data_IF_577928382860
#
_entry.id   IF_577928382860
#
_cell.length_a   1.000
_cell.length_b   1.000
_cell.length_c   1.000
_cell.angle_alpha   90.00
_cell.angle_beta   90.00
_cell.angle_gamma   90.00
#
_symmetry.space_group_name_H-M   'P 1'
#
loop_
_entity.id
_entity.type
_entity.pdbx_description
1 polymer ?
#
# COMPACT_ATOMS: atom_id res chain seq x y z
N UNK A 1 -13.74 29.08 -78.25
CA UNK A 1 -12.30 29.36 -78.86
C UNK A 1 -11.03 28.65 -78.23
N UNK A 2 -10.58 27.53 -78.03
CA UNK A 2 -9.51 26.95 -77.78
C UNK A 2 -9.44 26.83 -76.51
N UNK A 3 -9.72 25.50 -75.89
CA UNK A 3 -8.79 24.48 -75.29
C UNK A 3 -7.74 24.45 -74.40
N UNK A 4 -7.97 23.58 -73.45
CA UNK A 4 -6.55 22.68 -72.32
C UNK A 4 -6.91 22.44 -71.00
N UNK A 5 -7.24 21.10 -70.85
CA UNK A 5 -6.95 20.01 -70.65
C UNK A 5 -5.43 19.76 -69.75
N UNK A 6 -5.59 19.19 -68.42
CA UNK A 6 -5.00 17.50 -68.25
C UNK A 6 -5.01 17.61 -66.62
N UNK A 7 -4.98 15.89 -66.19
CA UNK A 7 -4.90 15.40 -65.15
C UNK A 7 -4.38 15.70 -64.19
N UNK A 8 -4.63 15.46 -62.71
CA UNK A 8 -3.88 14.97 -61.92
C UNK A 8 -2.53 15.10 -61.33
N UNK A 9 -2.29 15.41 -60.00
CA UNK A 9 -1.32 14.64 -58.90
C UNK A 9 -1.75 15.36 -57.86
N UNK A 10 -1.26 14.90 -56.76
CA UNK A 10 -1.21 14.96 -55.47
C UNK A 10 0.03 15.37 -54.76
N UNK A 11 -0.28 16.83 -54.07
CA UNK A 11 1.36 16.81 -53.35
C UNK A 11 1.36 17.42 -51.75
N UNK A 12 1.45 15.93 -50.96
CA UNK A 12 1.40 15.73 -49.53
C UNK A 12 2.66 16.72 -49.07
N UNK A 13 2.75 17.95 -48.77
CA UNK A 13 3.65 18.66 -47.95
C UNK A 13 4.13 18.28 -46.96
N UNK A 14 4.66 17.59 -46.49
CA UNK A 14 5.31 16.98 -45.33
C UNK A 14 6.14 18.38 -44.64
N UNK A 15 5.76 18.86 -43.65
CA UNK A 15 6.02 20.11 -42.74
C UNK A 15 7.23 19.57 -41.87
N UNK A 16 8.03 19.43 -42.19
CA UNK A 16 9.79 19.13 -41.20
C UNK A 16 9.83 20.81 -40.98
N UNK A 17 10.02 21.08 -39.68
CA UNK A 17 10.68 22.49 -39.38
C UNK A 17 11.24 21.74 -37.55
N UNK A 18 12.44 21.07 -37.87
CA UNK A 18 13.29 20.92 -36.54
C UNK A 18 13.46 22.30 -36.11
N UNK A 19 13.71 22.65 -34.82
CA UNK A 19 13.97 23.10 -34.12
C UNK A 19 15.43 22.82 -33.36
N UNK A 20 16.10 22.67 -33.30
CA UNK A 20 17.18 21.95 -32.43
C UNK A 20 17.18 22.25 -30.94
N UNK A 21 17.43 21.66 -30.06
CA UNK A 21 18.07 20.71 -29.22
C UNK A 21 18.63 21.89 -28.38
N UNK A 22 17.85 22.38 -26.78
CA UNK A 22 18.25 23.37 -26.13
C UNK A 22 18.35 22.22 -25.00
N UNK A 23 19.35 21.71 -24.65
CA UNK A 23 19.72 20.73 -23.37
C UNK A 23 19.42 21.24 -22.09
N UNK A 24 18.31 20.34 -21.09
CA UNK A 24 18.85 19.96 -19.71
C UNK A 24 18.49 18.73 -19.50
N UNK A 25 18.78 17.98 -18.55
CA UNK A 25 18.26 16.74 -18.50
C UNK A 25 17.47 16.89 -17.34
N UNK A 26 15.93 16.00 -17.62
CA UNK A 26 15.38 16.02 -16.37
C UNK A 26 13.96 16.65 -16.92
N UNK A 27 13.01 16.64 -17.81
CA UNK A 27 12.18 16.65 -17.42
C UNK A 27 11.39 15.59 -17.28
N UNK A 28 11.19 14.90 -16.39
CA UNK A 28 10.62 13.67 -15.41
C UNK A 28 9.13 13.83 -16.22
N UNK A 29 8.33 13.20 -17.17
CA UNK A 29 6.99 13.79 -17.27
C UNK A 29 5.94 13.36 -15.46
N UNK A 30 5.42 14.44 -14.65
CA UNK A 30 4.81 14.51 -13.47
C UNK A 30 3.34 13.65 -14.29
N UNK A 31 3.29 12.53 -14.43
CA UNK A 31 1.95 12.32 -15.02
C UNK A 31 1.22 11.99 -13.50
N UNK A 32 0.20 13.30 -14.04
CA UNK A 32 -0.97 13.07 -13.57
C UNK A 32 -1.82 12.24 -12.66
N UNK A 33 -1.98 12.70 -11.32
CA UNK A 33 -3.18 12.13 -10.41
C UNK A 33 -3.94 11.15 -11.58
N UNK A 34 -4.21 9.84 -11.04
CA UNK A 34 -4.53 9.07 -12.40
C UNK A 34 -5.86 8.83 -11.57
N UNK A 35 -7.33 9.51 -12.64
CA UNK A 35 -8.60 9.44 -12.09
C UNK A 35 -8.76 7.74 -11.92
N UNK A 36 -8.33 7.29 -10.89
CA UNK A 36 -8.88 6.05 -10.52
C UNK A 36 -9.77 5.93 -9.88
N UNK A 37 -10.99 5.12 -10.62
CA UNK A 37 -12.55 5.08 -9.99
C UNK A 37 -12.54 4.13 -8.62
N UNK A 38 -11.71 3.26 -8.56
CA UNK A 38 -12.47 2.17 -6.91
C UNK A 38 -10.64 2.40 -6.38
N UNK A 39 -9.66 2.65 -6.91
CA UNK A 39 -8.28 2.97 -6.33
C UNK A 39 -7.90 4.26 -5.46
N UNK A 40 -8.00 4.27 -4.25
CA UNK A 40 -7.32 5.38 -3.45
C UNK A 40 -6.27 5.27 -2.20
N UNK A 41 -5.38 5.85 -2.76
CA UNK A 41 -3.72 5.82 -2.05
C UNK A 41 -3.67 7.20 -0.75
N UNK A 42 -3.43 7.06 0.25
CA UNK A 42 -3.11 8.32 1.18
C UNK A 42 -2.25 9.31 0.97
N UNK A 43 -1.17 8.45 -0.39
CA UNK A 43 -0.13 9.43 0.06
C UNK A 43 -0.28 9.97 -1.85
N UNK A 44 -1.50 10.43 -2.55
CA UNK A 44 -1.88 10.33 -3.33
C UNK A 44 -2.70 11.97 -3.25
N UNK A 45 -1.74 13.00 -3.16
CA UNK A 45 -1.74 14.48 -3.11
C UNK A 45 -0.96 15.47 -3.78
N UNK A 46 -2.11 16.18 -4.61
CA UNK A 46 -1.58 17.35 -5.27
C UNK A 46 -0.77 18.46 -4.70
N UNK A 47 -0.80 18.28 -3.69
CA UNK A 47 0.12 20.20 -2.57
C UNK A 47 1.42 19.03 -2.31
N UNK A 48 1.40 18.13 -2.45
CA UNK A 48 2.80 17.22 -2.01
C UNK A 48 3.19 17.16 -3.18
N UNK A 49 3.00 16.97 -4.20
CA UNK A 49 3.75 16.19 -5.91
C UNK A 49 3.59 15.11 -5.36
N UNK A 50 2.47 14.30 -4.59
CA UNK A 50 2.47 12.62 -4.32
C UNK A 50 3.77 12.19 -3.39
N UNK A 51 4.89 12.86 -2.92
CA UNK A 51 5.99 12.98 -2.02
C UNK A 51 5.22 12.65 -0.60
N UNK A 52 5.97 11.56 -0.26
CA UNK A 52 5.35 10.82 1.52
C UNK A 52 6.99 10.37 1.78
N UNK A 53 7.25 10.80 3.19
CA UNK A 53 8.68 10.74 4.07
C UNK A 53 8.34 9.82 5.42
N UNK A 54 9.44 9.72 5.68
CA UNK A 54 9.57 9.33 7.45
C UNK A 54 8.44 8.11 7.50
N UNK A 55 8.55 7.81 8.96
CA UNK A 55 7.97 6.51 9.20
C UNK A 55 5.97 7.34 9.16
N UNK A 56 5.57 6.88 7.99
CA UNK A 56 4.31 6.96 7.90
C UNK A 56 3.77 6.11 6.90
N UNK A 57 2.60 6.04 7.33
CA UNK A 57 1.77 4.56 7.11
C UNK A 57 0.71 5.39 5.92
N UNK A 58 0.65 4.32 4.84
CA UNK A 58 -0.15 4.97 3.41
C UNK A 58 -1.33 3.97 3.36
N UNK A 59 -2.59 4.40 3.63
CA UNK A 59 -3.51 3.53 3.38
C UNK A 59 -3.74 3.65 2.21
N UNK A 60 -4.57 2.47 1.44
CA UNK A 60 -4.72 2.23 0.43
C UNK A 60 -6.33 1.22 0.64
N UNK A 61 -7.19 2.26 -0.66
CA UNK A 61 -8.38 1.55 -0.16
C UNK A 61 -8.85 1.29 -1.62
N UNK A 62 -9.66 -0.04 -1.60
CA UNK A 62 -10.32 -0.52 -3.25
C UNK A 62 -11.84 -0.13 -2.77
N UNK A 63 -12.59 0.93 -3.20
CA UNK A 63 -13.99 0.81 -3.55
C UNK A 63 -14.64 1.00 -4.56
N UNK A 64 -14.82 -0.65 -5.06
CA UNK A 64 -15.06 -1.04 -5.88
C UNK A 64 -16.67 -1.92 -5.88
N UNK A 65 -17.62 -1.82 -6.47
CA UNK A 65 -18.73 -1.99 -6.75
C UNK A 65 -19.28 -3.14 -7.07
N UNK A 66 -18.12 -3.86 -7.52
CA UNK A 66 -18.16 -5.35 -7.92
C UNK A 66 -18.07 -6.51 -6.70
N UNK A 67 -17.14 -5.76 -5.79
CA UNK A 67 -16.77 -6.41 -4.43
C UNK A 67 -17.49 -5.80 -3.12
N UNK A 68 -18.08 -5.33 -2.64
CA UNK A 68 -18.22 -4.46 -2.11
C UNK A 68 -19.80 -5.45 -0.74
N UNK A 69 -20.54 -5.95 -1.18
CA UNK A 69 -21.39 -6.62 -0.18
C UNK A 69 -20.58 -7.45 0.25
N UNK A 70 -21.33 -7.35 1.64
CA UNK A 70 -20.84 -7.34 2.75
C UNK A 70 -21.19 -9.10 3.56
N UNK A 71 -22.07 -9.46 2.73
CA UNK A 71 -22.88 -10.73 3.11
C UNK A 71 -22.44 -11.55 1.62
N UNK A 72 -21.67 -11.70 1.03
CA UNK A 72 -21.38 -12.20 -0.52
C UNK A 72 -19.93 -12.75 -0.04
N UNK A 73 -19.37 -13.68 -0.56
CA UNK A 73 -18.22 -14.32 -0.38
C UNK A 73 -17.67 -13.77 -1.96
N UNK A 74 -16.51 -12.90 -1.26
CA UNK A 74 -15.25 -12.35 -2.70
C UNK A 74 -13.79 -12.67 -2.36
N UNK A 75 -13.69 -12.74 -3.30
CA UNK A 75 -12.05 -12.80 -3.30
C UNK A 75 -11.51 -11.84 -3.18
N UNK A 76 -9.88 -11.21 -2.31
CA UNK A 76 -9.16 -10.35 -2.34
C UNK A 76 -9.13 -9.50 -3.00
N UNK A 77 -9.26 -8.40 -3.17
CA UNK A 77 -8.80 -8.10 -4.72
C UNK A 77 -7.18 -7.37 -5.00
N UNK A 78 -6.47 -7.90 -5.65
CA UNK A 78 -5.60 -8.01 -6.44
C UNK A 78 -4.70 -6.50 -5.95
N UNK A 79 -4.25 -5.83 -4.84
CA UNK A 79 -3.26 -5.35 -4.75
C UNK A 79 -1.85 -5.19 -4.75
N UNK A 80 -0.96 -4.60 -5.43
CA UNK A 80 0.55 -4.99 -5.62
C UNK A 80 0.80 -3.59 -4.72
N UNK A 81 1.90 -3.42 -4.00
CA UNK A 81 3.57 -2.54 -3.88
C UNK A 81 4.63 -2.57 -4.12
N UNK A 82 4.81 -2.16 -5.33
CA UNK A 82 6.03 -2.67 -6.16
C UNK A 82 6.00 -3.81 -6.61
N UNK A 83 4.82 -4.57 -7.09
CA UNK A 83 4.86 -5.66 -7.81
C UNK A 83 4.69 -6.98 -6.71
N UNK A 84 4.71 -6.30 -5.17
CA UNK A 84 4.52 -7.80 -4.26
C UNK A 84 3.10 -7.24 -3.65
N UNK A 85 2.34 -8.20 -3.57
CA UNK A 85 1.61 -8.20 -2.91
C UNK A 85 1.13 -7.61 -1.38
N UNK A 86 0.21 -6.61 -1.14
CA UNK A 86 -0.52 -5.88 -0.55
C UNK A 86 -1.89 -6.78 -0.07
N UNK A 87 -1.72 -7.23 1.13
CA UNK A 87 -3.02 -7.96 1.68
C UNK A 87 -4.06 -6.84 1.89
N UNK A 88 -5.38 -7.02 1.87
CA UNK A 88 -6.48 -6.03 1.93
C UNK A 88 -7.38 -6.93 2.75
N UNK A 89 -8.22 -6.32 3.68
CA UNK A 89 -9.40 -6.62 4.45
C UNK A 89 -10.56 -5.91 4.02
N UNK A 90 -11.95 -6.60 3.91
CA UNK A 90 -12.87 -6.04 3.54
C UNK A 90 -13.38 -5.49 5.00
N UNK A 91 -13.72 -3.73 4.96
CA UNK A 91 -14.42 -3.08 6.04
C UNK A 91 -16.11 -3.41 5.86
N UNK A 92 -16.52 -3.06 7.39
CA UNK A 92 -18.16 -2.82 7.14
C UNK A 92 -18.56 -2.07 6.41
N UNK A 93 -18.09 -1.47 6.03
CA UNK A 93 -18.36 0.08 4.90
C UNK A 93 -18.36 -0.64 3.50
N UNK A 94 -17.90 -1.62 3.50
CA UNK A 94 -18.23 -2.63 1.70
C UNK A 94 -16.85 -2.23 1.12
N UNK A 95 -15.53 -2.03 1.75
CA UNK A 95 -14.90 -1.17 0.93
C UNK A 95 -13.31 -1.92 1.32
N UNK A 96 -12.25 -2.19 0.67
CA UNK A 96 -11.11 -3.06 0.84
C UNK A 96 -10.38 -2.20 1.67
N UNK A 97 -9.49 -2.20 2.51
CA UNK A 97 -8.60 -1.74 3.48
C UNK A 97 -7.14 -2.80 3.28
N UNK A 98 -5.87 -1.88 3.14
CA UNK A 98 -4.38 -2.48 3.27
C UNK A 98 -3.92 -1.00 4.20
N UNK A 99 -2.94 -1.34 4.39
CA UNK A 99 -1.39 -0.15 5.30
C UNK A 99 -0.64 -1.04 4.82
N UNK A 100 0.28 0.17 4.99
CA UNK A 100 1.71 -0.26 4.45
C UNK A 100 3.10 1.39 4.87
N UNK A 101 4.19 0.67 4.78
CA UNK A 101 5.12 1.36 5.62
C UNK A 101 6.28 0.92 5.31
N UNK A 102 7.48 2.20 5.03
CA UNK A 102 8.42 1.99 5.21
C UNK A 102 9.18 0.72 6.33
N UNK A 103 9.63 -0.17 5.86
CA UNK A 103 10.32 -1.04 6.95
C UNK A 103 11.45 -0.33 7.91
N UNK A 104 12.19 0.43 7.78
CA UNK A 104 13.33 0.95 8.12
C UNK A 104 12.74 1.92 9.03
N UNK A 105 12.18 2.73 8.22
CA UNK A 105 11.44 3.86 9.22
C UNK A 105 10.95 3.68 10.33
N UNK A 106 9.80 2.48 9.64
CA UNK A 106 8.53 2.02 10.92
C UNK A 106 9.68 1.64 11.99
N UNK A 107 10.64 0.99 12.24
CA UNK A 107 11.52 0.31 13.11
C UNK A 107 12.29 1.62 14.02
N UNK A 108 12.73 2.43 12.72
CA UNK A 108 13.64 4.10 13.41
C UNK A 108 12.95 4.31 14.66
N UNK A 109 11.38 4.78 13.44
CA UNK A 109 10.40 5.43 14.60
C UNK A 109 10.13 4.74 15.96
N UNK A 110 9.46 3.25 15.96
CA UNK A 110 9.41 2.60 16.71
C UNK A 110 10.05 2.54 18.25
N UNK A 111 11.55 2.57 17.91
CA UNK A 111 12.58 2.50 18.49
C UNK A 111 12.72 3.86 19.85
N UNK A 112 12.20 4.81 19.10
CA UNK A 112 12.27 6.02 19.58
C UNK A 112 10.98 6.02 20.65
N UNK A 113 10.05 5.55 20.42
CA UNK A 113 9.20 5.33 21.85
C UNK A 113 9.23 4.50 23.01
N UNK A 114 10.19 5.25 23.74
CA UNK A 114 10.40 4.80 25.30
C UNK A 114 9.38 4.92 25.94
N UNK A 115 9.03 3.55 26.42
CA UNK A 115 8.01 3.50 27.74
C UNK A 115 6.69 4.21 28.05
N UNK A 116 6.12 4.03 27.48
CA UNK A 116 4.47 4.74 28.16
C UNK A 116 4.16 6.03 27.31
N UNK A 117 3.03 5.71 26.20
CA UNK A 117 1.85 6.85 25.53
C UNK A 117 2.49 8.03 24.71
N UNK A 118 4.17 8.10 24.55
CA UNK A 118 4.54 9.29 24.08
C UNK A 118 5.75 8.64 23.07
N UNK A 119 5.19 8.89 21.71
CA UNK A 119 6.35 8.14 20.43
C UNK A 119 4.93 8.22 19.34
N UNK A 120 6.11 7.37 17.90
CA UNK A 120 5.50 6.74 17.03
C UNK A 120 5.45 5.89 17.13
N UNK A 121 4.14 4.71 17.31
CA UNK A 121 4.32 3.33 17.60
C UNK A 121 3.23 2.62 17.12
N UNK A 122 4.21 1.69 16.11
CA UNK A 122 3.70 0.73 14.75
C UNK A 122 2.93 -0.23 15.63
N UNK A 123 2.47 -0.78 16.46
CA UNK A 123 2.77 -2.27 17.43
C UNK A 123 3.49 -3.10 17.65
N UNK A 124 3.01 -4.14 17.59
CA UNK A 124 4.63 -5.58 17.52
C UNK A 124 4.83 -5.90 16.46
N UNK A 125 5.84 -6.32 15.71
CA UNK A 125 6.66 -6.66 14.44
C UNK A 125 6.69 -7.91 15.09
N UNK A 126 6.30 -8.51 13.41
CA UNK A 126 6.17 -9.69 13.05
C UNK A 126 7.59 -10.20 11.91
N UNK A 127 7.76 -11.25 12.11
CA UNK A 127 8.85 -11.52 10.53
C UNK A 127 7.65 -12.35 10.09
N UNK A 128 8.05 -12.95 8.50
CA UNK A 128 7.25 -13.78 7.78
C UNK A 128 8.33 -15.19 7.76
N UNK A 129 9.13 -15.07 8.28
CA UNK A 129 10.02 -16.87 8.30
C UNK A 129 8.63 -17.37 9.33
N UNK A 130 9.02 -18.85 9.18
CA UNK A 130 8.24 -19.69 9.82
C UNK A 130 7.24 -19.27 10.67
N UNK A 131 6.38 -17.58 10.57
CA UNK A 131 5.22 -17.51 10.45
C UNK A 131 4.12 -18.44 10.44
N UNK A 132 2.96 -18.48 11.51
CA UNK A 132 1.85 -19.37 11.40
C UNK A 132 0.69 -18.30 11.71
N UNK A 133 1.16 -17.25 12.37
CA UNK A 133 -0.16 -15.96 12.72
C UNK A 133 -1.19 -15.56 11.87
N UNK A 134 -0.55 -15.58 10.70
CA UNK A 134 -1.24 -14.97 9.07
C UNK A 134 -2.19 -16.43 8.65
N UNK A 135 -1.62 -17.62 8.67
CA UNK A 135 -2.56 -18.65 8.34
C UNK A 135 -3.92 -18.61 9.77
N UNK A 136 -3.15 -18.37 10.49
CA UNK A 136 -4.79 -18.99 11.85
C UNK A 136 -5.36 -17.82 11.72
N UNK A 137 -5.06 -17.03 10.93
CA UNK A 137 -6.46 -15.73 10.73
C UNK A 137 -7.40 -15.61 10.13
N UNK A 138 -6.56 -16.35 9.00
CA UNK A 138 -7.59 -17.02 7.84
C UNK A 138 -6.48 -17.79 6.84
N UNK A 139 -7.30 -18.87 6.41
CA UNK A 139 -6.99 -19.70 5.81
C UNK A 139 -6.73 -19.21 3.92
N UNK A 140 -5.36 -19.21 4.34
CA UNK A 140 -4.76 -18.26 2.38
C UNK A 140 -4.44 -17.18 2.86
N UNK A 141 -3.95 -16.41 4.22
CA UNK A 141 -3.44 -15.25 4.64
C UNK A 141 -1.98 -15.64 4.36
N UNK A 142 -1.04 -14.94 3.99
CA UNK A 142 0.40 -14.75 4.04
C UNK A 142 0.81 -13.17 3.74
N UNK A 143 1.90 -13.30 4.75
CA UNK A 143 2.19 -11.67 4.41
C UNK A 143 4.25 -12.08 3.54
N UNK A 144 4.22 -13.32 3.08
CA UNK A 144 5.56 -14.00 2.90
C UNK A 144 6.34 -12.94 1.74
N UNK A 145 5.35 -12.01 1.25
CA UNK A 145 5.96 -11.03 -0.21
C UNK A 145 6.42 -9.52 0.76
N UNK A 146 6.22 -9.21 2.19
CA UNK A 146 6.60 -8.17 2.76
C UNK A 146 7.84 -8.62 3.36
N UNK A 147 8.44 -7.56 4.26
CA UNK A 147 9.62 -8.02 4.82
C UNK A 147 9.78 -7.92 5.98
N UNK A 148 8.28 -8.28 6.44
CA UNK A 148 7.71 -7.97 8.06
C UNK A 148 6.34 -7.23 7.76
N UNK A 149 5.88 -7.84 9.19
CA UNK A 149 4.15 -6.59 8.69
C UNK A 149 3.98 -6.12 10.70
N UNK A 150 3.05 -5.34 11.25
CA UNK A 150 3.21 -5.14 12.17
C UNK A 150 1.27 -5.39 12.76
N UNK A 151 1.19 -5.91 13.86
CA UNK A 151 -0.23 -5.89 14.69
C UNK A 151 -0.31 -4.88 15.58
N UNK A 152 -1.31 -4.78 15.69
CA UNK A 152 -2.05 -3.55 16.12
C UNK A 152 -1.83 -4.08 18.02
N UNK A 153 -1.73 -5.00 18.67
CA UNK A 153 -1.88 -5.58 19.58
C UNK A 153 -0.58 -6.58 20.29
N UNK A 154 0.18 -7.07 21.36
CA UNK A 154 1.03 -7.90 21.21
C UNK A 154 0.83 -9.16 21.17
N UNK A 155 1.12 -9.95 20.45
CA UNK A 155 1.08 -11.22 20.54
C UNK A 155 2.29 -12.21 20.30
N UNK A 156 1.80 -13.29 20.98
CA UNK A 156 3.44 -14.03 20.92
C UNK A 156 4.04 -14.36 19.98
N UNK A 157 5.79 -14.40 20.74
CA UNK A 157 6.44 -13.90 19.31
C UNK A 157 6.87 -12.69 18.65
N UNK A 158 6.01 -11.82 18.93
CA UNK A 158 6.26 -10.78 18.44
C UNK A 158 7.30 -9.19 18.97
N UNK A 159 7.97 -8.58 18.97
CA UNK A 159 8.68 -7.76 19.09
C UNK A 159 8.28 -6.55 19.00
N UNK A 160 8.87 -6.00 20.11
CA UNK A 160 8.55 -4.06 20.41
C UNK A 160 9.72 -3.34 19.51
N UNK A 161 9.66 -2.18 18.63
CA UNK A 161 10.19 -2.05 17.92
C UNK A 161 12.21 -1.66 18.57
N UNK A 162 12.04 -1.57 19.87
CA UNK A 162 13.08 -1.23 20.54
C UNK A 162 14.31 -2.39 20.09
N UNK A 163 13.72 -3.64 20.20
CA UNK A 163 14.38 -4.95 20.26
C UNK A 163 14.03 -5.79 18.93
N UNK A 164 13.77 -5.42 18.03
CA UNK A 164 13.74 -5.82 16.33
C UNK A 164 14.92 -5.33 15.61
N UNK A 165 15.51 -6.62 15.50
CA UNK A 165 16.66 -6.68 14.43
C UNK A 165 16.54 -6.47 12.76
N UNK A 166 17.33 -6.31 12.03
CA UNK A 166 17.36 -6.10 10.78
C UNK A 166 18.42 -7.32 10.21
N UNK A 167 17.19 -8.47 9.43
CA UNK A 167 16.10 -8.62 8.62
C UNK A 167 15.03 -8.95 10.36
N UNK A 168 14.02 -8.75 9.98
CA UNK A 168 12.70 -9.70 10.98
C UNK A 168 12.82 -10.42 11.41
N UNK A 169 13.51 -11.48 12.07
CA UNK A 169 13.16 -13.13 12.24
C UNK A 169 12.63 -13.29 13.09
N UNK A 170 11.53 -12.85 13.57
CA UNK A 170 10.92 -13.81 14.61
C UNK A 170 9.59 -13.94 14.41
N UNK A 171 9.35 -15.11 14.70
CA UNK A 171 8.05 -15.73 13.98
C UNK A 171 6.74 -15.92 15.28
N UNK A 172 5.36 -15.17 14.67
CA UNK A 172 4.65 -14.67 15.57
C UNK A 172 3.81 -16.00 15.36
N UNK A 173 2.40 -16.26 16.75
CA UNK A 173 2.03 -17.58 16.83
C UNK A 173 0.26 -17.02 17.80
N UNK A 174 -0.47 -17.54 16.41
CA UNK A 174 -1.81 -17.31 17.35
C UNK A 174 -2.03 -17.99 17.83
N UNK A 175 -1.63 -18.96 18.85
CA UNK A 175 -2.09 -20.24 19.77
C UNK A 175 -2.61 -19.12 20.93
N UNK A 176 -3.28 -18.44 21.24
CA UNK A 176 -3.91 -18.06 22.63
C UNK A 176 -2.79 -16.59 23.16
N UNK A 177 -2.49 -15.97 22.16
CA UNK A 177 -1.38 -15.17 22.48
C UNK A 177 -1.40 -13.70 22.50
N UNK A 178 -2.74 -13.28 22.31
CA UNK A 178 -2.56 -11.90 22.04
C UNK A 178 -2.94 -11.46 23.36
N UNK A 179 -2.13 -10.68 23.83
CA UNK A 179 -2.27 -10.36 25.17
C UNK A 179 -2.79 -8.70 24.95
N UNK A 180 -4.18 -8.28 25.06
CA UNK A 180 -5.41 -7.26 25.23
C UNK A 180 -4.89 -5.88 25.06
N UNK A 181 -3.67 -5.70 25.17
CA UNK A 181 -2.76 -4.19 25.21
C UNK A 181 -3.13 -3.82 23.66
N UNK A 182 -4.08 -2.78 23.28
CA UNK A 182 -4.05 -2.17 21.89
C UNK A 182 -2.56 -1.17 22.19
N UNK A 183 -1.43 -0.97 20.64
CA UNK A 183 0.13 -0.52 21.47
C UNK A 183 -0.22 0.33 20.23
N UNK A 184 -0.83 0.22 19.08
CA UNK A 184 -0.55 0.51 17.75
C UNK A 184 -1.01 2.39 17.68
N UNK A 185 -0.37 3.22 17.76
CA UNK A 185 -1.00 4.55 17.46
C UNK A 185 -0.86 5.52 16.24
N UNK A 186 -0.54 4.84 15.01
CA UNK A 186 -0.32 5.72 13.92
C UNK A 186 -0.91 5.67 12.67
N UNK A 187 -2.41 4.67 13.09
CA UNK A 187 -3.43 4.49 12.58
C UNK A 187 -4.47 5.25 13.74
N UNK A 188 -4.43 6.64 13.11
CA UNK A 188 -5.77 7.17 14.22
C UNK A 188 -7.30 6.46 13.86
N UNK A 189 -7.75 6.09 12.40
CA UNK A 189 -9.18 6.08 11.97
C UNK A 189 -9.67 5.14 11.09
N UNK A 190 -9.32 4.05 11.79
CA UNK A 190 -8.88 2.48 10.59
C UNK A 190 -10.40 1.95 10.55
N UNK A 191 -11.53 1.51 10.21
CA UNK A 191 -12.52 0.60 9.86
C UNK A 191 -12.37 -0.42 10.32
N UNK A 192 -14.37 -0.79 11.24
CA UNK A 192 -14.13 -2.16 11.49
C UNK A 192 -14.39 -3.27 10.45
N UNK A 193 -13.72 -4.08 11.01
CA UNK A 193 -13.50 -5.40 9.69
C UNK A 193 -15.13 -6.04 9.36
N UNK A 194 -15.26 -6.42 7.90
CA UNK A 194 -16.41 -6.92 8.14
C UNK A 194 -16.20 -8.31 8.63
N UNK A 195 -17.01 -9.23 9.16
CA UNK A 195 -17.19 -10.32 10.25
C UNK A 195 -18.24 -10.89 9.95
N UNK A 196 -18.95 -10.75 8.99
CA UNK A 196 -20.15 -11.62 8.21
C UNK A 196 -19.78 -13.13 7.62
N UNK A 197 -19.79 -14.01 8.37
CA UNK A 197 -19.38 -15.51 8.02
C UNK A 197 -20.00 -15.77 6.46
N UNK A 198 -21.18 -15.42 6.12
CA UNK A 198 -21.48 -15.39 4.72
C UNK A 198 -20.51 -14.78 3.52
N UNK A 199 -19.72 -13.92 4.04
CA UNK A 199 -18.79 -12.80 3.11
C UNK A 199 -17.40 -13.28 3.47
N UNK A 200 -16.57 -11.76 3.49
CA UNK A 200 -15.57 -12.06 4.16
C UNK A 200 -15.03 -12.51 5.50
N UNK A 201 -15.99 -12.70 6.36
CA UNK A 201 -15.26 -13.33 7.82
C UNK A 201 -15.64 -14.96 7.58
N UNK A 202 -15.84 -15.61 6.30
CA UNK A 202 -15.70 -16.79 6.00
C UNK A 202 -14.32 -17.80 6.51
N UNK A 203 -13.65 -18.59 7.29
CA UNK A 203 -12.84 -18.65 7.69
C UNK A 203 -11.69 -18.04 8.36
N UNK A 204 -12.69 -16.69 9.27
CA UNK A 204 -11.29 -15.98 9.79
C UNK A 204 -11.56 -16.39 11.26
N UNK A 205 -10.44 -16.61 11.87
CA UNK A 205 -10.60 -15.88 13.33
C UNK A 205 -11.10 -14.87 13.80
N UNK A 206 -12.29 -14.83 13.88
CA UNK A 206 -12.85 -13.42 13.85
C UNK A 206 -12.39 -12.70 15.03
N UNK A 207 -12.30 -13.33 16.27
CA UNK A 207 -12.31 -12.74 17.70
C UNK A 207 -10.73 -12.22 17.53
N UNK A 208 -9.42 -13.12 17.00
CA UNK A 208 -8.45 -12.66 16.44
C UNK A 208 -7.87 -11.44 15.43
N UNK A 209 -8.56 -11.45 14.55
CA UNK A 209 -8.71 -10.49 12.96
C UNK A 209 -8.57 -8.98 14.05
N UNK A 210 -9.96 -8.73 14.76
CA UNK A 210 -10.44 -8.12 15.50
C UNK A 210 -9.54 -6.85 16.49
N UNK A 211 -8.61 -8.13 17.21
CA UNK A 211 -7.67 -7.66 18.13
C UNK A 211 -6.74 -7.02 17.81
N UNK A 212 -6.11 -7.90 16.32
CA UNK A 212 -4.98 -7.47 15.90
C UNK A 212 -4.43 -6.41 14.28
N UNK A 213 -5.82 -6.02 14.33
CA UNK A 213 -6.32 -5.19 13.37
C UNK A 213 -6.02 -3.99 14.00
N UNK A 214 -5.49 -2.70 12.93
CA UNK A 214 -4.82 -2.78 12.03
C UNK A 214 -3.63 -3.75 11.90
N UNK A 215 -3.21 -3.79 10.61
CA UNK A 215 -2.11 -5.09 10.55
C UNK A 215 -1.58 -3.80 9.02
N UNK A 216 -0.28 -3.35 9.56
CA UNK A 216 0.67 -2.61 8.57
C UNK A 216 1.47 -3.52 8.30
N UNK A 217 2.08 -3.43 6.93
CA UNK A 217 2.87 -4.57 5.86
C UNK A 217 3.94 -4.18 5.59
N UNK A 218 5.12 -4.07 5.97
CA UNK A 218 6.65 -3.53 5.67
C UNK A 218 6.95 -4.05 4.46
N UNK A 219 7.24 -2.68 3.51
CA UNK A 219 8.01 -2.93 2.59
C UNK A 219 9.03 -2.15 2.03
N UNK A 220 10.61 -2.45 1.74
CA UNK A 220 11.44 -1.51 1.79
C UNK A 220 11.33 -0.73 0.36
N UNK A 221 11.95 0.38 0.75
CA UNK A 221 11.51 1.71 -0.02
C UNK A 221 13.02 2.39 0.25
N UNK A 222 14.37 1.41 0.66
CA UNK A 222 15.38 2.12 0.88
C UNK A 222 16.23 3.26 0.00
N UNK A 223 16.35 2.87 -1.18
CA UNK A 223 16.41 3.88 -2.41
C UNK A 223 15.94 5.28 -2.67
N UNK A 224 16.80 5.85 -1.68
CA UNK A 224 15.77 7.45 -1.97
C UNK A 224 16.62 8.58 -3.11
N UNK A 225 15.77 8.78 -3.77
CA UNK A 225 14.38 8.92 -3.74
C UNK A 225 13.93 7.71 -4.39
N UNK A 226 12.47 7.24 -4.33
CA UNK A 226 12.31 5.54 -4.86
C UNK A 226 10.72 5.55 -5.36
N UNK A 227 10.11 5.48 -6.75
CA UNK A 227 8.79 5.88 -7.30
C UNK A 227 8.32 4.38 -6.18
N UNK A 228 7.54 4.70 -5.79
CA UNK A 228 6.17 3.68 -5.10
C UNK A 228 5.14 3.34 -6.10
N UNK A 229 4.72 2.27 -5.99
CA UNK A 229 3.71 1.68 -7.33
C UNK A 229 3.04 0.70 -6.79
N UNK A 230 1.23 1.26 -6.66
CA UNK A 230 0.43 0.64 -5.97
C UNK A 230 -0.33 0.56 -7.84
N UNK A 231 -0.30 -0.72 -7.25
CA UNK A 231 -1.71 -1.45 -8.68
C UNK A 231 -2.45 -1.89 -8.14
N UNK A 232 -3.90 -2.05 -8.76
CA UNK A 232 -5.00 -2.91 -8.46
C UNK A 232 -5.15 -3.53 -9.72
N UNK A 233 -5.05 -4.31 -9.56
CA UNK A 233 -5.55 -5.53 -10.79
C UNK A 233 -6.75 -5.69 -10.67
N UNK A 234 -7.55 -4.96 -11.49
CA UNK A 234 -8.89 -5.00 -11.67
C UNK A 234 -9.27 -6.40 -13.11
N UNK A 235 -10.63 -6.63 -12.86
CA UNK A 235 -10.94 -7.02 -14.28
C UNK A 235 -11.27 -5.56 -15.21
N UNK A 236 -11.05 -5.75 -16.27
CA UNK A 236 -11.15 -4.62 -16.86
C UNK A 236 -10.09 -3.96 -17.00
N UNK A 237 -9.17 -3.63 -16.55
CA UNK A 237 -8.33 -2.83 -16.37
C UNK A 237 -7.66 -2.55 -15.25
N UNK A 238 -6.05 -2.65 -15.46
CA UNK A 238 -5.26 -2.10 -13.66
C UNK A 238 -5.25 -0.49 -13.35
N UNK A 239 -5.27 -0.20 -12.03
CA UNK A 239 -5.61 0.76 -11.48
C UNK A 239 -4.45 1.32 -10.87
N UNK A 240 -3.92 2.24 -11.16
CA UNK A 240 -2.20 2.79 -10.85
C UNK A 240 -2.37 3.73 -9.94
N UNK A 241 -1.38 4.08 -8.64
CA UNK A 241 -0.69 5.42 -8.61
C UNK A 241 0.15 4.95 -8.11
N UNK A 242 1.01 6.06 -8.41
CA UNK A 242 2.66 6.24 -8.73
C UNK A 242 2.87 7.71 -7.42
N UNK A 243 3.94 7.62 -6.44
CA UNK A 243 4.49 8.26 -5.18
C UNK A 243 5.50 8.02 -5.14
N UNK A 244 6.32 9.73 -4.93
CA UNK A 244 7.79 9.50 -4.35
C UNK A 244 7.50 9.10 -3.20
N UNK A 245 9.07 8.15 -2.67
CA UNK A 245 8.83 8.15 -1.45
C UNK A 245 10.84 9.00 -1.19
N UNK A 246 10.93 9.81 -0.39
CA UNK A 246 11.93 10.62 -0.42
C UNK A 246 12.22 11.28 1.39
N UNK A 247 13.67 11.33 1.53
CA UNK A 247 13.58 12.53 2.91
C UNK A 247 13.33 13.66 3.13
N UNK A 248 12.38 13.72 4.00
CA UNK A 248 11.74 14.96 4.05
C UNK A 248 12.65 16.21 4.46
N UNK A 249 13.78 15.95 4.70
CA UNK A 249 15.27 17.25 4.52
C UNK A 249 15.47 17.89 2.52
N UNK A 250 15.07 16.46 2.13
CA UNK A 250 15.45 16.85 0.90
C UNK A 250 13.99 17.51 -0.36
N UNK A 251 12.82 17.63 0.18
CA UNK A 251 11.52 17.78 0.19
C UNK A 251 11.18 19.41 -0.39
N UNK A 252 12.35 20.29 0.21
CA UNK A 252 12.69 21.80 0.25
C UNK A 252 13.76 21.77 -1.09
N UNK A 253 13.11 21.85 -2.42
CA UNK A 253 13.45 23.04 -3.38
C UNK A 253 12.23 22.65 -4.74
#
# INVERSE_FOLDING_TARGET
MYTNKRYGLTLLTILIFGSAVIGLPYTIPIVHATSNTNLFVSAEHVQHNNHFSDSRVIKVVVSDPDIHKLNQQYGEPLVTVNGKRLRMMQATDGNWYAYFADRNQAIASDKTSSVGIRGVNFGTFCGTSGDTFAANLKTGLSFAETMGYTVATKVTGSLEGSTVSNPITNSCLATGGITGVFLEDVIRHYKTINTNPNGFGLGLNMTAIGKVWPIIQLYDFSTIPSTVTVDYQKAGGDQVVHFTFDDINKIKK
#
